data_IF_548728423872
#
_entry.id   IF_548728423872
#
_cell.length_a   1.000
_cell.length_b   1.000
_cell.length_c   1.000
_cell.angle_alpha   90.00
_cell.angle_beta   90.00
_cell.angle_gamma   90.00
#
_symmetry.space_group_name_H-M   'P 1'
#
loop_
_entity.id
_entity.type
_entity.pdbx_description
1 polymer ?
#
# COMPACT_ATOMS: atom_id res chain seq x y z
N UNK A 1 -1.78 20.62 18.02
CA UNK A 1 -2.02 20.28 16.87
C UNK A 1 -0.91 19.91 15.76
N UNK A 2 0.29 20.36 16.50
CA UNK A 2 1.47 19.46 15.61
C UNK A 2 1.37 18.47 14.96
N UNK A 3 0.84 17.12 16.25
CA UNK A 3 1.57 16.07 16.05
C UNK A 3 0.72 15.23 15.15
N UNK A 4 -0.53 15.59 14.86
CA UNK A 4 -1.62 15.15 13.72
C UNK A 4 -0.88 15.81 12.12
N UNK A 5 0.41 16.58 12.15
CA UNK A 5 0.52 17.07 10.68
C UNK A 5 1.65 16.36 10.50
N UNK A 6 2.36 16.06 11.63
CA UNK A 6 4.02 15.57 11.46
C UNK A 6 3.22 14.06 11.13
N UNK A 7 2.18 13.11 12.09
CA UNK A 7 2.22 11.96 11.80
C UNK A 7 2.04 11.71 9.84
N UNK A 8 0.52 12.87 9.94
CA UNK A 8 0.27 13.06 8.25
C UNK A 8 1.08 13.01 6.99
N UNK A 9 2.57 13.87 7.70
CA UNK A 9 3.88 13.80 6.63
C UNK A 9 4.40 12.84 6.66
N UNK A 10 5.01 12.09 7.79
CA UNK A 10 5.59 11.02 8.11
C UNK A 10 4.73 9.46 6.81
N UNK A 11 3.04 9.35 7.10
CA UNK A 11 2.41 8.71 6.04
C UNK A 11 2.66 9.37 4.79
N UNK A 12 2.58 10.34 4.08
CA UNK A 12 3.10 10.79 2.85
C UNK A 12 4.08 10.45 2.35
N UNK A 13 5.09 10.70 3.18
CA UNK A 13 6.44 10.12 3.37
C UNK A 13 6.64 8.64 2.74
N UNK A 14 6.25 7.78 4.02
CA UNK A 14 6.06 5.96 3.80
C UNK A 14 5.07 6.13 2.40
N UNK A 15 4.28 6.45 2.09
CA UNK A 15 3.15 6.24 0.60
C UNK A 15 4.19 6.56 0.13
N UNK A 16 4.58 7.52 -0.58
CA UNK A 16 5.64 7.93 -1.77
C UNK A 16 6.54 6.60 -1.91
N UNK A 17 7.52 6.54 -0.92
CA UNK A 17 8.46 5.83 -0.56
C UNK A 17 8.14 3.91 -1.24
N UNK A 18 6.85 3.60 -0.58
CA UNK A 18 6.23 2.08 -0.82
C UNK A 18 5.67 2.55 -2.37
N UNK A 19 5.04 3.26 -2.81
CA UNK A 19 4.79 3.42 -3.89
C UNK A 19 6.29 4.01 -5.50
N UNK A 20 6.90 4.19 -5.01
CA UNK A 20 8.18 4.24 -6.11
C UNK A 20 8.97 2.71 -5.79
N UNK A 21 8.94 2.43 -4.94
CA UNK A 21 9.53 1.21 -4.68
C UNK A 21 8.94 -0.22 -5.47
N UNK A 22 7.15 -0.21 -5.60
CA UNK A 22 6.21 -1.20 -6.04
C UNK A 22 6.68 -1.09 -7.12
N UNK A 23 6.52 0.55 -7.77
CA UNK A 23 6.99 0.64 -9.53
C UNK A 23 7.75 0.40 -10.18
N UNK A 24 9.12 0.61 -9.36
CA UNK A 24 10.97 0.37 -9.70
C UNK A 24 11.82 -0.28 -8.88
N UNK A 25 11.21 -1.25 -7.86
CA UNK A 25 11.92 -2.34 -7.73
C UNK A 25 11.29 -3.58 -6.78
N UNK A 26 10.31 -3.85 -7.32
CA UNK A 26 9.32 -4.82 -6.82
C UNK A 26 10.00 -5.61 -7.49
N UNK A 27 10.05 -5.63 -9.25
CA UNK A 27 10.45 -7.24 -9.92
C UNK A 27 9.12 -6.74 -10.89
N UNK A 28 8.01 -6.61 -10.10
CA UNK A 28 6.87 -6.52 -11.00
C UNK A 28 6.60 -5.43 -12.13
N UNK A 29 5.52 -5.40 -13.05
CA UNK A 29 5.63 -4.59 -14.07
C UNK A 29 3.97 -3.75 -12.94
N UNK A 30 4.22 -3.09 -12.13
CA UNK A 30 3.11 -2.24 -11.81
C UNK A 30 2.41 -1.79 -12.72
N UNK A 31 0.81 -1.37 -13.20
CA UNK A 31 0.23 -0.90 -13.85
C UNK A 31 -0.17 0.78 -13.12
N UNK A 32 -0.20 0.60 -11.67
CA UNK A 32 -0.65 2.05 -10.82
C UNK A 32 -0.62 1.72 -9.34
N UNK A 33 -0.49 2.18 -8.61
CA UNK A 33 -0.45 2.30 -7.33
C UNK A 33 -1.61 3.78 -6.61
N UNK A 34 -2.44 3.65 -5.70
CA UNK A 34 -3.45 4.46 -5.19
C UNK A 34 -3.37 4.48 -4.08
N UNK A 35 -3.83 5.57 -2.95
CA UNK A 35 -4.48 5.60 -1.92
C UNK A 35 -5.93 5.28 -1.84
N UNK A 36 -6.01 4.51 -0.66
CA UNK A 36 -7.45 3.70 -0.60
C UNK A 36 -7.75 4.66 1.29
N UNK A 37 -9.48 4.33 1.17
CA UNK A 37 -10.16 3.94 3.34
C UNK A 37 -10.03 5.49 3.98
N UNK A 38 -10.14 5.69 4.58
CA UNK A 38 -10.62 6.75 5.68
C UNK A 38 -9.15 7.96 5.15
N UNK A 39 -8.34 7.52 5.44
CA UNK A 39 -7.19 8.88 5.09
C UNK A 39 -7.82 9.82 3.84
N UNK A 40 -7.96 8.88 2.84
CA UNK A 40 -8.34 9.60 1.73
C UNK A 40 -10.08 10.22 1.56
N UNK A 41 -10.52 9.24 2.19
CA UNK A 41 -12.14 10.47 2.71
C UNK A 41 -11.97 11.50 3.61
N UNK A 42 -10.83 11.59 4.58
CA UNK A 42 -11.01 12.90 5.89
C UNK A 42 -11.62 12.25 6.83
N UNK A 43 -11.82 11.12 7.11
CA UNK A 43 -12.62 10.73 8.38
C UNK A 43 -11.93 9.79 8.88
N UNK A 44 -10.49 9.70 9.09
CA UNK A 44 -9.87 9.03 10.11
C UNK A 44 -9.43 9.47 11.14
N UNK A 45 -10.23 8.19 12.13
CA UNK A 45 -9.27 8.55 13.42
C UNK A 45 -7.87 8.61 13.82
N UNK A 46 -7.15 9.27 14.81
CA UNK A 46 -6.21 9.17 14.96
C UNK A 46 -5.57 7.75 15.17
N UNK A 47 -4.75 7.34 14.24
CA UNK A 47 -4.06 6.29 14.12
C UNK A 47 -4.40 5.10 13.52
N UNK A 48 -5.36 5.42 12.79
CA UNK A 48 -5.60 4.54 11.43
C UNK A 48 -4.91 4.15 10.48
N UNK A 49 -4.59 2.93 10.33
CA UNK A 49 -3.92 2.37 9.32
C UNK A 49 -3.92 3.32 7.85
N UNK A 50 -2.97 3.09 6.89
CA UNK A 50 -3.07 3.39 5.73
C UNK A 50 -3.44 2.49 4.78
N UNK A 51 -4.46 2.57 3.62
CA UNK A 51 -5.00 1.48 2.63
C UNK A 51 -3.93 2.06 1.20
N UNK A 52 -3.22 0.92 0.55
CA UNK A 52 -2.41 0.93 -0.59
C UNK A 52 -3.12 0.07 -1.72
N UNK A 53 -3.46 0.28 -2.42
CA UNK A 53 -3.91 -0.06 -3.72
C UNK A 53 -2.88 -0.15 -4.90
N UNK A 54 -2.82 -1.26 -5.33
CA UNK A 54 -1.97 -1.37 -6.80
C UNK A 54 -2.42 -2.52 -7.42
N UNK A 55 -1.52 -2.80 -8.88
CA UNK A 55 -2.33 -3.38 -9.78
C UNK A 55 -0.94 -4.11 -10.74
N UNK A 56 -1.30 -5.39 -11.13
CA UNK A 56 0.04 -5.49 -12.01
C UNK A 56 -0.29 -5.52 -13.48
N UNK A 57 0.60 -4.92 -14.61
CA UNK A 57 -0.06 -4.81 -15.82
C UNK A 57 0.33 -5.91 -16.98
N UNK A 58 0.87 -7.07 -16.42
CA UNK A 58 1.30 -8.40 -16.83
C UNK A 58 0.34 -9.58 -16.26
N UNK A 59 0.07 -10.58 -16.74
CA UNK A 59 -0.16 -11.91 -16.35
C UNK A 59 0.48 -12.16 -14.59
N UNK A 60 0.01 -12.36 -13.76
CA UNK A 60 0.35 -12.53 -12.62
C UNK A 60 -1.19 -13.86 -12.35
N UNK A 61 -0.33 -14.72 -10.75
CA UNK A 61 -0.82 -14.96 -10.24
C UNK A 61 -0.77 -14.54 -9.03
N UNK A 62 -1.94 -14.30 -8.08
CA UNK A 62 -2.18 -13.53 -7.03
C UNK A 62 -0.54 -13.63 -6.17
N UNK A 63 -0.85 -15.15 -5.65
CA UNK A 63 0.01 -16.01 -4.60
C UNK A 63 1.37 -15.80 -4.62
N UNK A 64 1.39 -15.59 -6.30
CA UNK A 64 3.32 -15.72 -6.50
C UNK A 64 3.37 -14.44 -6.14
N UNK A 65 2.78 -13.72 -6.66
CA UNK A 65 3.39 -11.13 -6.25
C UNK A 65 3.70 -11.29 -4.82
N UNK A 66 2.17 -11.99 -4.45
CA UNK A 66 2.47 -11.93 -2.65
C UNK A 66 3.98 -12.55 -1.95
N UNK A 67 4.35 -14.00 -2.22
CA UNK A 67 4.78 -14.63 -1.38
C UNK A 67 6.28 -14.07 -2.20
N UNK A 68 6.88 -13.40 -2.79
CA UNK A 68 7.30 -12.55 -3.98
C UNK A 68 8.44 -11.48 -3.39
N UNK A 69 6.84 -10.60 -3.20
CA UNK A 69 6.75 -8.58 -2.58
C UNK A 69 7.17 -9.06 -1.04
N UNK A 70 6.59 -9.97 -0.26
CA UNK A 70 6.79 -10.14 0.86
C UNK A 70 8.12 -10.11 1.59
N UNK A 71 9.30 -10.74 0.85
CA UNK A 71 10.03 -10.71 1.96
C UNK A 71 11.12 -9.89 1.28
N UNK A 72 11.14 -9.52 -0.17
CA UNK A 72 12.01 -8.09 -0.73
C UNK A 72 11.15 -6.96 0.03
N UNK A 73 9.93 -7.06 0.42
CA UNK A 73 10.04 -5.73 0.93
C UNK A 73 10.37 -5.67 2.44
N UNK A 74 10.49 -6.94 3.31
CA UNK A 74 11.69 -6.90 4.68
C UNK A 74 12.52 -6.89 4.61
N UNK A 75 13.58 -7.13 3.57
CA UNK A 75 14.83 -6.79 2.95
C UNK A 75 14.91 -5.68 3.04
N UNK A 76 14.03 -4.44 1.93
CA UNK A 76 14.29 -3.85 1.28
C UNK A 76 14.22 -2.31 2.84
N UNK A 77 12.91 -2.84 3.46
CA UNK A 77 12.16 -1.76 4.67
C UNK A 77 12.74 -2.89 6.37
N UNK A 78 14.27 -2.64 6.22
CA UNK A 78 15.08 -3.26 7.47
C UNK A 78 14.39 -2.64 8.82
N UNK A 79 14.23 -3.37 9.93
CA UNK A 79 12.77 -3.42 11.02
C UNK A 79 11.34 -3.38 10.78
N UNK A 80 11.20 -3.34 9.24
CA UNK A 80 9.79 -3.53 9.38
C UNK A 80 8.88 -4.59 9.42
N UNK A 81 7.63 -4.52 9.85
CA UNK A 81 6.80 -5.78 10.36
C UNK A 81 5.68 -6.26 8.92
N UNK A 82 6.28 -7.15 8.27
CA UNK A 82 5.65 -7.55 6.97
C UNK A 82 4.68 -9.03 7.05
N UNK A 83 3.65 -8.88 6.94
CA UNK A 83 2.90 -10.03 6.98
C UNK A 83 1.54 -10.09 6.47
N UNK A 84 1.32 -11.42 5.78
CA UNK A 84 0.56 -11.42 5.11
C UNK A 84 -0.97 -11.39 6.03
N UNK A 85 -2.02 -10.79 5.12
CA UNK A 85 -3.54 -10.47 6.02
C UNK A 85 -3.68 -11.51 6.17
N UNK A 86 -5.35 -11.35 6.44
CA UNK A 86 -6.57 -12.48 7.08
C UNK A 86 -6.84 -12.23 5.83
N UNK A 87 -6.94 -11.87 4.34
CA UNK A 87 -7.28 -12.12 3.35
C UNK A 87 -6.53 -12.21 2.41
N UNK A 88 -6.45 -13.09 1.36
CA UNK A 88 -5.40 -13.67 0.71
C UNK A 88 -4.96 -12.68 -0.13
N UNK A 89 -5.25 -11.52 -0.54
CA UNK A 89 -5.01 -10.34 -0.71
C UNK A 89 -4.57 -8.92 -0.41
N UNK A 90 -3.78 -9.00 1.01
CA UNK A 90 -3.14 -7.74 1.83
C UNK A 90 -2.02 -8.17 2.22
N UNK A 91 -1.22 -7.31 2.34
CA UNK A 91 -0.15 -6.98 3.07
C UNK A 91 -0.32 -6.47 4.32
N UNK A 92 -0.08 -6.95 5.14
CA UNK A 92 0.31 -5.84 6.60
C UNK A 92 1.55 -5.44 6.60
N UNK A 93 1.85 -4.25 6.41
CA UNK A 93 3.04 -3.34 6.32
C UNK A 93 3.27 -2.53 7.86
N UNK A 94 4.17 -2.92 8.63
CA UNK A 94 3.91 -1.84 9.97
C UNK A 94 5.60 -1.35 10.00
N UNK A 95 5.84 0.00 10.11
CA UNK A 95 7.26 0.88 10.42
C UNK A 95 7.65 2.07 10.81
N UNK A 96 7.96 2.13 12.09
CA UNK A 96 8.07 3.19 12.84
C UNK A 96 6.71 3.77 13.60
N UNK A 97 5.76 2.50 13.49
CA UNK A 97 4.33 2.97 14.62
C UNK A 97 3.33 3.64 13.39
N UNK A 98 3.97 3.42 12.05
CA UNK A 98 2.81 3.72 10.81
C UNK A 98 2.76 2.15 10.23
N UNK A 99 1.50 1.99 10.30
CA UNK A 99 0.70 0.93 9.42
C UNK A 99 -0.02 0.83 8.12
N UNK A 100 0.44 0.38 7.17
CA UNK A 100 -0.29 -0.02 6.19
C UNK A 100 -0.85 -1.04 5.44
N UNK A 101 -2.12 -1.55 5.06
CA UNK A 101 -2.52 -2.61 4.17
C UNK A 101 -2.03 -2.05 2.84
N UNK A 102 -1.61 -3.08 2.07
CA UNK A 102 -1.06 -2.84 0.75
C UNK A 102 -1.43 -4.08 0.01
N UNK A 103 -3.01 -3.78 -1.20
CA UNK A 103 -3.74 -4.58 -1.12
C UNK A 103 -3.49 -4.82 -3.41
N UNK A 104 -3.72 -5.82 -3.72
CA UNK A 104 -3.35 -6.12 -5.40
C UNK A 104 -4.84 -6.42 -5.71
N UNK A 105 -5.12 -5.32 -6.87
CA UNK A 105 -6.36 -5.28 -7.29
C UNK A 105 -6.01 -5.90 -9.00
N UNK A 106 -7.10 -6.24 -9.51
CA UNK A 106 -7.07 -6.48 -10.97
C UNK A 106 -7.40 -4.87 -11.39
N UNK A 107 -7.22 -4.90 -12.79
CA UNK A 107 -7.03 -3.54 -13.14
C UNK A 107 -8.41 -2.85 -13.39
N UNK A 108 -9.53 -3.49 -13.46
CA UNK A 108 -11.07 -3.35 -13.35
C UNK A 108 -11.30 -2.91 -12.36
N UNK A 109 -11.34 -3.15 -11.15
CA UNK A 109 -11.45 -3.27 -9.58
C UNK A 109 -10.64 -1.35 -9.38
N UNK A 110 -9.53 -1.55 -9.35
CA UNK A 110 -8.37 -0.85 -9.94
C UNK A 110 -9.02 0.47 -10.33
N UNK A 111 -9.55 0.45 -11.08
CA UNK A 111 -9.74 1.47 -12.13
C UNK A 111 -11.38 2.14 -11.64
N UNK A 112 -12.25 1.25 -10.92
CA UNK A 112 -13.64 1.53 -10.30
C UNK A 112 -13.14 2.24 -9.17
N UNK A 113 -12.09 1.69 -8.26
CA UNK A 113 -11.81 2.41 -6.98
C UNK A 113 -11.33 3.41 -7.39
N UNK A 114 -10.19 3.98 -8.51
CA UNK A 114 -9.48 5.02 -8.46
C UNK A 114 -10.71 6.05 -9.07
N UNK A 115 -11.36 5.56 -10.09
CA UNK A 115 -12.78 6.59 -10.41
C UNK A 115 -13.81 7.07 -9.66
N UNK A 116 -14.22 6.66 -9.05
CA UNK A 116 -14.93 6.99 -7.66
C UNK A 116 -14.86 8.27 -6.85
N UNK A 117 -13.62 8.56 -7.10
CA UNK A 117 -13.14 9.78 -6.21
C UNK A 117 -12.48 10.83 -7.20
N UNK A 118 -12.88 10.97 -8.65
CA UNK A 118 -12.47 11.89 -9.38
C UNK A 118 -14.09 12.77 -9.81
N UNK A 119 -15.48 12.09 -9.52
CA UNK A 119 -16.62 12.84 -9.44
C UNK A 119 -16.45 13.70 -7.93
#
# INVERSE_FOLDING_TARGET
>A
MGERREYAQRYKKLWRSLSEWLKNSSGWKVGGVAKEGSRREGDFKNKSDLDMDFWIAETYEKQKVYDDIIPKLRKHYTGSQVQKGRSENVIKFAQDGLKVDIVLLPKKEFNKKVNKFKT
#
